data_IF_185830764183
#
_entry.id   IF_185830764183
#
_cell.length_a   1.000
_cell.length_b   1.000
_cell.length_c   1.000
_cell.angle_alpha   90.00
_cell.angle_beta   90.00
_cell.angle_gamma   90.00
#
_symmetry.space_group_name_H-M   'P 1'
#
loop_
_entity.id
_entity.type
_entity.pdbx_description
1 polymer ?
#
# COMPACT_ATOMS: atom_id res chain seq x y z
N UNK A 1 -8.43 -11.86 -1.18
CA UNK A 1 -6.80 -12.78 -1.59
C UNK A 1 -6.65 -13.41 -0.41
N UNK A 2 -6.67 -14.75 -0.40
CA UNK A 2 -6.39 -15.94 0.35
C UNK A 2 -5.37 -15.85 1.07
N UNK A 3 -4.70 -15.45 0.94
CA UNK A 3 -3.10 -15.45 1.97
C UNK A 3 -2.87 -14.40 2.81
N UNK A 4 -3.30 -13.33 2.55
CA UNK A 4 -3.02 -12.12 3.44
C UNK A 4 -3.99 -12.15 4.91
N UNK A 5 -3.96 -12.64 5.71
CA UNK A 5 -4.22 -12.84 7.10
C UNK A 5 -3.01 -12.32 8.38
N UNK A 6 -3.11 -11.50 9.21
CA UNK A 6 -2.23 -11.07 10.25
C UNK A 6 -3.19 -11.19 11.71
N UNK A 7 -2.26 -11.15 12.32
CA UNK A 7 -2.89 -10.99 13.88
C UNK A 7 -2.49 -9.28 14.17
N UNK A 8 -3.58 -8.84 15.00
CA UNK A 8 -3.25 -7.18 15.30
C UNK A 8 -4.01 -7.11 16.26
N UNK A 9 -4.19 -5.41 16.38
CA UNK A 9 -5.56 -4.59 16.98
C UNK A 9 -5.47 -3.21 16.44
N UNK A 10 -6.60 -3.02 16.38
CA UNK A 10 -7.23 -1.97 15.77
C UNK A 10 -7.70 -1.03 16.58
N UNK A 11 -7.19 0.76 16.29
CA UNK A 11 -8.28 1.88 17.12
C UNK A 11 -8.96 2.96 15.71
N UNK A 12 -10.18 2.55 15.69
CA UNK A 12 -10.77 3.37 15.30
C UNK A 12 -11.34 4.69 15.75
N UNK A 13 -10.65 6.18 15.83
CA UNK A 13 -11.84 7.07 16.03
C UNK A 13 -12.07 7.98 15.12
N UNK A 14 -13.28 8.24 15.21
CA UNK A 14 -14.74 9.09 14.64
C UNK A 14 -15.14 9.80 15.10
N UNK A 15 -15.24 11.39 14.67
CA UNK A 15 -15.75 12.38 15.03
C UNK A 15 -17.56 12.05 14.91
N UNK A 16 -17.87 12.58 16.21
CA UNK A 16 -19.72 12.81 16.25
C UNK A 16 -20.23 13.71 15.18
N UNK A 17 -21.22 14.00 14.85
CA UNK A 17 -21.78 14.15 13.86
C UNK A 17 -22.39 15.65 14.22
N UNK A 18 -22.33 16.36 15.45
CA UNK A 18 -22.21 17.51 15.38
C UNK A 18 -20.67 18.60 15.53
N UNK A 19 -19.80 17.49 15.28
CA UNK A 19 -18.72 18.06 15.25
C UNK A 19 -18.53 18.65 13.51
N UNK A 20 -17.74 20.09 13.48
CA UNK A 20 -17.23 21.10 11.98
C UNK A 20 -16.52 19.71 10.89
N UNK A 21 -15.81 19.26 11.88
CA UNK A 21 -15.25 17.89 11.39
C UNK A 21 -15.75 16.60 11.21
N UNK A 22 -17.35 16.67 11.35
CA UNK A 22 -17.68 15.05 11.19
C UNK A 22 -17.52 14.83 9.95
N UNK A 23 -17.40 13.46 9.76
CA UNK A 23 -16.77 12.76 8.59
C UNK A 23 -15.14 12.38 8.82
N UNK A 24 -14.34 13.16 9.46
CA UNK A 24 -13.22 12.76 9.93
C UNK A 24 -12.98 11.36 10.62
N UNK A 25 -12.13 10.35 10.13
CA UNK A 25 -11.81 9.22 10.40
C UNK A 25 -10.47 8.78 10.65
N UNK A 26 -9.70 8.48 11.95
CA UNK A 26 -8.50 7.87 12.10
C UNK A 26 -8.83 6.15 12.16
N UNK A 27 -7.83 5.87 11.47
CA UNK A 27 -7.94 4.18 12.07
C UNK A 27 -6.25 4.19 12.12
N UNK A 28 -5.58 3.32 13.56
CA UNK A 28 -4.65 3.18 13.94
C UNK A 28 -4.61 1.89 14.20
N UNK A 29 -3.54 0.87 13.57
CA UNK A 29 -3.52 -0.56 13.48
C UNK A 29 -1.82 -0.73 13.99
N UNK A 30 -1.95 -1.85 15.04
CA UNK A 30 -0.73 -2.39 15.33
C UNK A 30 -0.58 -4.44 14.87
N UNK A 31 0.39 -4.41 13.66
CA UNK A 31 0.06 -6.18 13.16
C UNK A 31 1.65 -7.07 13.72
N UNK A 32 1.57 -8.05 14.07
CA UNK A 32 2.43 -8.94 13.50
C UNK A 32 3.81 -8.57 12.34
N UNK A 33 2.94 -8.47 11.26
CA UNK A 33 4.28 -8.35 10.26
C UNK A 33 4.62 -9.46 9.53
N UNK A 34 3.66 -10.54 9.83
CA UNK A 34 4.10 -11.92 9.25
C UNK A 34 2.98 -12.47 8.29
N UNK A 35 2.09 -11.50 7.88
CA UNK A 35 1.41 -11.71 6.38
C UNK A 35 0.77 -13.11 6.84
N UNK A 36 0.33 -13.82 7.23
CA UNK A 36 -0.47 -15.26 7.33
C UNK A 36 0.20 -16.46 7.85
N UNK A 37 1.43 -15.73 7.81
CA UNK A 37 2.50 -17.26 8.19
C UNK A 37 1.97 -17.86 9.51
N UNK A 38 1.63 -18.93 9.69
CA UNK A 38 1.22 -19.62 11.39
C UNK A 38 2.05 -19.43 12.59
N UNK A 39 3.25 -19.11 12.13
CA UNK A 39 4.04 -19.00 13.61
C UNK A 39 5.19 -17.52 13.01
N UNK A 40 5.08 -16.54 14.36
CA UNK A 40 5.57 -15.21 14.27
C UNK A 40 7.22 -15.74 13.87
N UNK A 41 8.43 -15.35 13.33
CA UNK A 41 9.33 -15.53 13.04
C UNK A 41 10.50 -14.58 13.60
N UNK A 42 9.94 -13.20 14.06
CA UNK A 42 10.80 -12.25 15.25
C UNK A 42 9.50 -11.91 15.70
N UNK A 43 10.15 -10.68 16.47
CA UNK A 43 9.59 -9.80 17.46
C UNK A 43 9.04 -8.41 17.05
N UNK A 44 9.42 -7.89 15.34
CA UNK A 44 9.12 -6.57 15.54
C UNK A 44 7.15 -6.69 14.32
N UNK A 45 7.15 -5.61 14.77
CA UNK A 45 5.67 -4.93 15.07
C UNK A 45 5.57 -4.09 13.52
N UNK A 46 4.43 -4.19 12.90
CA UNK A 46 3.95 -3.12 12.02
C UNK A 46 2.69 -2.40 12.45
N UNK A 47 2.81 -1.31 12.00
CA UNK A 47 2.08 -0.20 12.29
C UNK A 47 1.50 0.15 10.89
N UNK A 48 -0.32 0.84 11.07
CA UNK A 48 -0.83 0.70 10.31
C UNK A 48 -1.45 2.28 10.70
N UNK A 49 -1.69 3.54 9.10
CA UNK A 49 -2.10 4.67 9.58
C UNK A 49 -3.07 4.91 8.88
N UNK A 50 -4.46 5.22 9.27
CA UNK A 50 -5.17 5.63 8.09
C UNK A 50 -6.12 7.27 8.59
N UNK A 51 -5.81 8.09 7.91
CA UNK A 51 -6.67 9.00 8.36
C UNK A 51 -7.51 9.09 6.60
N UNK A 52 -9.21 9.39 7.06
CA UNK A 52 -9.94 9.95 6.04
C UNK A 52 -11.26 10.51 6.39
N UNK A 53 -11.47 11.11 5.34
CA UNK A 53 -12.31 12.05 5.54
C UNK A 53 -13.55 12.47 4.60
N UNK A 54 -14.99 11.70 4.46
CA UNK A 54 -16.09 11.69 4.04
C UNK A 54 -16.92 12.07 4.01
N UNK A 55 -17.61 12.91 3.01
CA UNK A 55 -19.17 13.52 3.00
C UNK A 55 -19.65 12.88 2.19
N UNK A 56 -21.31 13.40 2.06
CA UNK A 56 -22.67 13.40 1.46
C UNK A 56 -23.44 14.32 1.56
N UNK A 57 -23.77 15.12 0.85
CA UNK A 57 -24.66 16.56 0.34
C UNK A 57 -26.20 15.90 0.78
N UNK A 58 -27.17 16.89 1.55
CA UNK A 58 -28.15 16.57 1.68
C UNK A 58 -29.03 15.85 1.24
N UNK A 59 -29.10 16.05 -0.22
CA UNK A 59 -30.08 15.21 -0.93
C UNK A 59 -29.30 14.19 -1.48
N UNK A 60 -28.37 13.44 -1.00
CA UNK A 60 -27.46 11.92 -1.25
C UNK A 60 -27.07 12.03 -2.58
N UNK A 61 -27.17 13.34 -2.93
CA UNK A 61 -26.73 13.35 -4.76
C UNK A 61 -25.47 13.18 -5.00
N UNK A 62 -24.69 13.77 -4.28
CA UNK A 62 -22.83 13.50 -3.92
C UNK A 62 -22.75 13.07 -2.88
N UNK A 63 -21.36 12.47 -3.21
CA UNK A 63 -20.73 11.69 -1.96
C UNK A 63 -19.67 11.84 -2.19
N UNK A 64 -18.24 12.06 -1.48
CA UNK A 64 -16.62 11.78 -1.74
C UNK A 64 -15.89 11.44 -0.75
N UNK A 65 -14.69 10.62 -0.58
CA UNK A 65 -14.31 10.02 0.66
C UNK A 65 -12.84 10.44 -0.39
N UNK A 66 -12.10 10.98 0.54
CA UNK A 66 -10.55 11.30 0.38
C UNK A 66 -9.52 10.29 1.53
N UNK A 67 -8.93 9.54 1.36
CA UNK A 67 -7.95 9.28 2.64
C UNK A 67 -6.05 9.01 2.17
N UNK A 68 -5.73 9.14 3.68
CA UNK A 68 -4.06 9.24 3.30
C UNK A 68 -4.16 7.96 4.27
N UNK A 69 -3.13 7.34 3.88
CA UNK A 69 -2.55 5.70 4.29
C UNK A 69 -0.66 5.00 4.43
N UNK A 70 -0.70 5.19 5.51
CA UNK A 70 0.90 4.73 6.12
C UNK A 70 1.02 3.16 6.55
N UNK A 71 1.83 2.63 6.02
CA UNK A 71 2.53 1.31 6.72
C UNK A 71 4.04 1.46 6.84
N UNK A 72 3.90 1.55 7.97
CA UNK A 72 5.57 1.05 8.78
C UNK A 72 5.92 -0.50 9.32
N UNK A 73 6.64 -0.88 8.82
CA UNK A 73 7.10 -2.41 9.01
C UNK A 73 7.80 -2.58 8.39
N UNK A 74 7.97 -4.17 8.66
CA UNK A 74 9.43 -4.98 8.73
C UNK A 74 9.35 -6.55 8.66
N UNK A 75 10.74 -6.82 8.70
CA UNK A 75 10.94 -8.33 9.04
C UNK A 75 12.68 -8.06 9.41
N UNK A 76 13.05 -8.78 10.36
CA UNK A 76 14.71 -9.60 10.65
C UNK A 76 15.23 -10.24 9.84
N UNK A 77 16.08 -9.73 9.47
CA UNK A 77 17.13 -10.13 8.15
C UNK A 77 17.94 -11.61 8.42
N UNK A 78 17.70 -11.39 9.85
CA UNK A 78 18.64 -12.86 10.44
C UNK A 78 19.70 -12.96 9.61
N UNK A 79 20.51 -14.22 9.43
CA UNK A 79 21.83 -14.14 8.92
C UNK A 79 21.81 -13.84 7.14
N UNK A 80 21.36 -13.34 6.58
CA UNK A 80 21.01 -13.73 5.16
C UNK A 80 21.56 -12.10 4.73
N UNK A 81 21.91 -12.11 3.71
CA UNK A 81 22.91 -10.60 2.85
C UNK A 81 21.55 -9.24 2.93
N UNK A 82 22.10 -8.37 3.08
CA UNK A 82 21.28 -7.38 2.69
C UNK A 82 21.61 -6.66 1.60
N UNK A 83 21.07 -6.24 0.46
CA UNK A 83 21.20 -5.40 -0.19
C UNK A 83 20.46 -4.02 -1.04
N UNK A 84 21.27 -2.89 -0.65
CA UNK A 84 20.29 -1.76 -1.16
C UNK A 84 20.48 -1.19 -2.90
N UNK A 85 19.78 -1.02 -2.62
CA UNK A 85 19.80 -0.23 -4.69
C UNK A 85 20.47 1.08 -4.83
N UNK A 86 21.26 1.61 -5.27
CA UNK A 86 22.05 2.25 -5.46
C UNK A 86 22.44 3.01 -6.88
N UNK A 87 22.38 4.42 -7.32
CA UNK A 87 22.43 4.86 -8.22
C UNK A 87 23.85 5.12 -8.57
N UNK A 88 25.00 4.67 -9.07
CA UNK A 88 26.40 5.33 -9.38
C UNK A 88 26.43 6.79 -10.43
N UNK A 89 27.50 7.40 -10.04
CA UNK A 89 28.05 8.76 -10.81
C UNK A 89 27.92 8.16 -12.12
N UNK A 90 28.20 7.39 -12.59
CA UNK A 90 28.33 7.49 -14.23
C UNK A 90 26.87 7.12 -14.47
N UNK A 91 25.77 6.96 -13.59
CA UNK A 91 24.44 6.90 -14.26
C UNK A 91 24.03 5.39 -14.31
N UNK A 92 24.83 4.02 -13.58
CA UNK A 92 24.79 2.90 -13.54
C UNK A 92 24.06 2.50 -12.41
N UNK A 93 22.92 1.32 -12.34
CA UNK A 93 22.63 1.04 -11.04
C UNK A 93 23.01 -0.29 -10.49
N UNK A 94 23.14 -0.45 -9.56
CA UNK A 94 23.53 -1.83 -8.78
C UNK A 94 23.10 -2.00 -7.27
N UNK A 95 23.17 -3.33 -7.09
CA UNK A 95 22.59 -3.69 -5.48
C UNK A 95 23.72 -3.59 -5.23
N UNK A 96 24.28 -2.53 -3.55
CA UNK A 96 25.29 -2.94 -3.34
C UNK A 96 25.10 -3.18 -1.93
N UNK A 97 25.95 -4.35 -1.42
CA UNK A 97 25.92 -4.15 0.44
C UNK A 97 25.32 -3.39 1.53
N UNK A 98 24.36 -3.49 1.83
CA UNK A 98 23.38 -2.32 2.72
C UNK A 98 24.84 -2.17 4.10
N UNK A 99 25.86 -3.16 4.18
CA UNK A 99 26.35 -2.97 5.36
C UNK A 99 27.22 -4.22 5.75
N UNK A 100 28.60 -4.24 6.27
CA UNK A 100 29.19 -5.01 6.55
C UNK A 100 28.78 -6.04 7.33
N UNK A 101 29.23 -7.34 7.58
CA UNK A 101 29.03 -8.40 8.49
C UNK A 101 28.55 -8.46 9.80
N UNK A 102 28.08 -7.38 10.01
CA UNK A 102 27.50 -6.84 11.38
C UNK A 102 26.05 -6.96 11.42
N UNK A 103 25.37 -7.19 10.26
CA UNK A 103 23.79 -6.91 10.32
C UNK A 103 22.97 -7.99 10.58
N UNK A 104 23.39 -8.95 11.44
CA UNK A 104 22.62 -9.98 12.27
C UNK A 104 21.40 -9.22 13.10
N UNK A 105 20.50 -9.35 13.15
CA UNK A 105 19.20 -8.77 13.39
C UNK A 105 18.48 -7.25 12.75
N UNK A 106 19.45 -7.25 11.80
CA UNK A 106 19.13 -5.85 11.46
C UNK A 106 16.91 -5.90 11.08
N UNK A 107 16.67 -5.14 10.35
CA UNK A 107 15.52 -4.93 10.36
C UNK A 107 15.52 -4.38 8.78
N UNK A 108 14.62 -5.45 7.79
CA UNK A 108 14.29 -4.98 6.64
C UNK A 108 12.95 -4.18 6.14
N UNK A 109 13.06 -3.06 5.57
CA UNK A 109 11.75 -2.48 6.10
C UNK A 109 11.04 -2.40 5.09
N UNK A 110 9.55 -2.01 5.72
CA UNK A 110 8.67 -2.06 4.42
C UNK A 110 7.87 -0.78 4.88
N UNK A 111 7.82 0.31 4.35
CA UNK A 111 7.31 1.93 4.35
C UNK A 111 6.59 1.87 3.39
N UNK A 112 5.36 1.82 3.21
CA UNK A 112 3.98 2.26 1.83
C UNK A 112 3.59 3.24 2.70
N UNK A 113 3.19 4.56 1.59
CA UNK A 113 2.65 5.57 1.92
C UNK A 113 1.73 5.70 0.76
N UNK A 114 0.23 5.44 1.13
CA UNK A 114 -1.26 5.71 -0.12
C UNK A 114 -1.96 6.75 0.05
N UNK A 115 -2.66 7.57 -0.97
CA UNK A 115 -3.54 8.42 -1.19
C UNK A 115 -4.86 7.87 -1.86
N UNK A 116 -6.40 7.70 -1.58
CA UNK A 116 -7.37 7.55 -2.15
C UNK A 116 -8.54 8.56 -2.50
N UNK A 117 -8.74 8.29 -3.72
CA UNK A 117 -9.89 9.56 -3.55
C UNK A 117 -11.16 8.61 -4.08
N UNK A 118 -12.41 8.73 -3.97
CA UNK A 118 -13.69 8.21 -4.58
C UNK A 118 -14.77 9.61 -4.30
N UNK A 119 -15.22 9.71 -5.30
CA UNK A 119 -16.57 10.54 -6.34
C UNK A 119 -17.95 9.91 -6.43
N UNK A 120 -18.89 9.96 -5.92
CA UNK A 120 -20.27 9.35 -6.53
C UNK A 120 -20.94 10.51 -7.00
N UNK A 121 -21.80 10.56 -7.79
CA UNK A 121 -22.45 11.69 -7.82
C UNK A 121 -23.76 11.20 -9.19
N UNK A 122 -25.02 11.56 -8.79
CA UNK A 122 -25.88 11.17 -9.84
C UNK A 122 -26.07 11.93 -10.44
N UNK A 123 -25.74 11.48 -12.09
CA UNK A 123 -26.27 12.45 -13.80
C UNK A 123 -28.04 11.78 -13.98
N UNK A 124 -29.04 13.04 -13.39
CA UNK A 124 -29.68 12.72 -13.92
C UNK A 124 -29.91 12.64 -15.26
N UNK A 125 -30.34 12.13 -16.62
CA UNK A 125 -31.17 10.87 -16.55
C UNK A 125 -30.12 9.64 -16.65
N UNK A 126 -29.12 9.76 -16.29
CA UNK A 126 -27.53 8.85 -16.73
C UNK A 126 -27.44 7.96 -15.57
N UNK A 127 -28.03 8.11 -14.79
CA UNK A 127 -27.74 7.37 -13.04
C UNK A 127 -26.55 7.74 -12.34
N UNK A 128 -26.01 6.87 -11.40
CA UNK A 128 -25.05 7.06 -10.43
C UNK A 128 -23.55 7.22 -11.05
N UNK A 129 -22.78 7.44 -11.17
CA UNK A 129 -21.26 7.57 -11.51
C UNK A 129 -19.91 7.75 -9.73
N UNK A 130 -19.53 6.51 -10.11
CA UNK A 130 -18.67 6.62 -9.47
C UNK A 130 -17.37 6.40 -9.84
N UNK A 131 -16.56 7.23 -9.29
CA UNK A 131 -15.16 7.68 -9.77
C UNK A 131 -14.20 7.21 -8.60
N UNK A 132 -13.40 6.06 -8.84
CA UNK A 132 -12.24 6.18 -7.72
C UNK A 132 -10.81 6.03 -8.41
N UNK A 133 -9.92 6.52 -7.64
CA UNK A 133 -8.31 6.44 -7.62
C UNK A 133 -7.33 6.09 -6.36
N UNK A 134 -6.96 5.39 -6.15
CA UNK A 134 -5.49 5.19 -5.83
C UNK A 134 -4.65 5.20 -6.12
N UNK A 135 -3.45 5.97 -5.44
CA UNK A 135 -1.84 5.85 -5.61
C UNK A 135 -0.89 5.18 -4.31
N UNK A 136 -0.04 4.07 -4.50
CA UNK A 136 0.34 3.84 -3.83
C UNK A 136 2.12 3.88 -3.82
N UNK A 137 3.02 4.59 -2.93
CA UNK A 137 4.16 4.15 -3.37
C UNK A 137 4.84 3.65 -1.83
N UNK A 138 6.22 3.37 -2.11
CA UNK A 138 6.91 3.02 -0.66
C UNK A 138 8.18 1.91 -1.61
N UNK A 139 9.23 1.09 0.35
CA UNK A 139 9.92 1.07 -0.24
C UNK A 139 9.73 -0.71 0.93
N UNK A 140 10.28 -1.85 -0.25
CA UNK A 140 9.89 -3.00 0.48
C UNK A 140 10.95 -3.95 -0.34
N UNK A 141 11.38 -5.15 0.91
CA UNK A 141 12.53 -5.77 0.24
C UNK A 141 11.78 -6.84 0.01
N UNK A 142 12.31 -7.53 -1.21
CA UNK A 142 12.37 -8.43 -2.03
C UNK A 142 13.58 -10.09 -2.08
N UNK A 143 13.41 -10.78 -2.65
CA UNK A 143 14.56 -11.63 -3.29
C UNK A 143 15.14 -10.72 -5.06
N UNK A 144 16.49 -11.83 -5.44
CA UNK A 144 16.94 -11.17 -6.14
C UNK A 144 15.82 -11.13 -7.54
N UNK A 145 14.63 -11.96 -7.48
CA UNK A 145 14.43 -12.11 -8.66
C UNK A 145 12.17 -11.59 -8.59
N UNK A 146 12.68 -11.83 -7.14
CA UNK A 146 10.88 -10.94 -6.63
C UNK A 146 10.87 -9.82 -6.20
N UNK A 147 10.29 -9.29 -5.95
CA UNK A 147 10.17 -7.52 -4.98
C UNK A 147 8.96 -7.75 -4.18
N UNK A 148 8.06 -8.86 -4.41
CA UNK A 148 6.93 -9.34 -3.37
C UNK A 148 7.78 -9.24 -1.89
N UNK A 149 7.61 -8.84 -1.00
CA UNK A 149 8.28 -8.79 0.53
C UNK A 149 7.50 -10.19 1.02
N UNK A 150 8.50 -10.70 1.55
CA UNK A 150 8.77 -11.94 2.00
C UNK A 150 7.66 -11.96 3.34
N UNK A 151 7.06 -13.04 3.65
CA UNK A 151 5.72 -13.07 4.95
C UNK A 151 6.95 -14.56 6.06
N UNK A 152 8.02 -14.89 5.61
CA UNK A 152 8.56 -15.89 6.34
C UNK A 152 9.97 -15.53 6.65
N UNK A 153 10.97 -16.18 7.37
CA UNK A 153 12.49 -15.66 7.95
C UNK A 153 12.84 -16.11 6.62
N UNK A 154 13.94 -14.54 5.94
CA UNK A 154 14.58 -15.04 4.45
C UNK A 154 15.35 -16.24 4.65
N UNK A 155 15.59 -16.59 4.15
CA UNK A 155 16.38 -18.09 3.78
C UNK A 155 17.73 -17.59 2.65
N UNK A 156 17.06 -16.50 2.12
CA UNK A 156 18.46 -16.03 0.64
C UNK A 156 18.63 -14.44 1.30
N UNK A 157 19.65 -13.81 -0.10
CA UNK A 157 19.84 -12.50 0.44
C UNK A 157 18.48 -12.06 0.11
N UNK A 158 18.28 -10.54 0.94
CA UNK A 158 17.52 -9.83 0.78
C UNK A 158 17.54 -8.19 -0.41
N UNK A 159 16.53 -7.71 -1.20
CA UNK A 159 17.17 -6.96 -1.93
C UNK A 159 15.78 -5.42 -1.75
N UNK A 160 16.77 -4.69 -1.16
CA UNK A 160 15.87 -3.13 -1.15
C UNK A 160 14.60 -2.65 -2.52
N UNK A 161 13.94 -2.28 -2.90
CA UNK A 161 12.94 -1.72 -3.86
C UNK A 161 12.42 -0.99 -3.64
N UNK A 162 12.21 1.00 -4.03
CA UNK A 162 11.14 1.52 -4.33
C UNK A 162 10.46 1.16 -5.41
N UNK A 163 9.30 1.13 -5.01
CA UNK A 163 7.91 1.31 -5.85
C UNK A 163 6.75 1.97 -5.95
N UNK A 164 6.21 1.90 -7.05
CA UNK A 164 4.15 2.53 -7.02
C UNK A 164 3.68 2.11 -8.29
N UNK A 165 2.66 2.01 -7.79
CA UNK A 165 1.83 2.04 -8.29
C UNK A 165 0.31 3.06 -8.53
N UNK A 166 -0.58 3.08 -9.12
CA UNK A 166 -2.19 3.45 -9.01
C UNK A 166 -2.98 2.62 -10.05
N UNK A 167 -4.12 3.03 -9.76
CA UNK A 167 -5.41 2.11 -10.38
C UNK A 167 -6.41 3.58 -10.29
N UNK A 168 -7.12 4.06 -11.28
CA UNK A 168 -8.54 4.36 -11.43
C UNK A 168 -9.35 3.64 -12.35
N UNK A 169 -10.72 3.88 -11.44
CA UNK A 169 -12.28 3.27 -11.86
C UNK A 169 -13.31 4.42 -12.21
N UNK A 170 -13.99 4.38 -13.43
CA UNK A 170 -14.85 4.80 -14.14
C UNK A 170 -15.99 3.63 -13.36
N UNK A 171 -16.83 3.92 -12.58
CA UNK A 171 -18.01 3.25 -13.07
C UNK A 171 -19.30 3.89 -12.68
N UNK A 172 -20.14 3.29 -14.07
CA UNK A 172 -21.70 3.93 -14.49
C UNK A 172 -22.71 3.23 -14.30
N UNK A 173 -23.72 3.60 -13.51
CA UNK A 173 -24.70 3.01 -13.58
C UNK A 173 -25.78 3.56 -15.04
N UNK A 174 -26.38 2.37 -15.62
CA UNK A 174 -27.22 2.87 -16.97
C UNK A 174 -28.61 3.09 -16.49
N UNK A 175 -28.79 4.38 -16.19
CA UNK A 175 -30.29 4.89 -15.55
C UNK A 175 -30.70 4.55 -14.31
N UNK A 176 -31.92 3.69 -14.44
CA UNK A 176 -32.57 2.79 -13.63
C UNK A 176 -32.64 1.34 -13.64
N UNK A 177 -31.32 1.05 -14.82
CA UNK A 177 -31.53 -0.23 -15.16
C UNK A 177 -30.34 -1.26 -14.23
N UNK A 178 -31.06 -2.59 -14.67
CA UNK A 178 -29.69 -3.07 -13.87
C UNK A 178 -28.48 -3.75 -14.27
N UNK A 179 -28.04 -2.24 -15.33
CA UNK A 179 -26.59 -2.52 -15.62
C UNK A 179 -26.35 -1.51 -15.72
N UNK A 180 -24.61 -1.85 -15.54
CA UNK A 180 -23.36 -0.79 -15.02
C UNK A 180 -21.99 -1.35 -16.38
N UNK A 181 -21.69 -0.06 -16.37
CA UNK A 181 -20.55 -0.17 -16.88
C UNK A 181 -19.41 0.23 -16.49
N UNK A 182 -18.22 -0.09 -16.77
CA UNK A 182 -16.91 0.13 -15.50
C UNK A 182 -16.06 -0.44 -16.53
N UNK A 183 -15.33 1.24 -16.41
CA UNK A 183 -13.43 1.00 -16.74
C UNK A 183 -12.40 1.04 -16.10
N UNK A 184 -11.28 0.28 -15.87
CA UNK A 184 -10.23 0.20 -15.07
C UNK A 184 -8.87 0.69 -15.69
N UNK A 185 -8.55 1.36 -14.98
CA UNK A 185 -6.74 1.52 -15.53
C UNK A 185 -5.59 1.05 -14.53
N UNK A 186 -5.08 0.68 -14.72
CA UNK A 186 -3.84 0.16 -13.31
C UNK A 186 -2.48 0.11 -14.41
N UNK A 187 -1.47 0.88 -13.30
CA UNK A 187 0.04 0.34 -13.49
C UNK A 187 0.83 0.08 -12.32
N UNK A 188 1.91 -0.85 -12.10
CA UNK A 188 2.08 -1.33 -10.98
C UNK A 188 3.82 -1.17 -11.53
N UNK A 189 4.79 -0.29 -10.89
CA UNK A 189 6.24 -0.29 -11.28
C UNK A 189 7.00 -0.88 -10.05
N UNK A 190 7.76 -2.06 -9.83
CA UNK A 190 8.45 -2.63 -8.96
C UNK A 190 9.60 -2.33 -8.55
N UNK A 191 9.99 -1.20 -9.45
CA UNK A 191 11.32 -0.77 -9.10
C UNK A 191 11.84 0.46 -9.82
N UNK A 192 10.72 1.36 -9.53
CA UNK A 192 11.25 3.38 -9.53
C UNK A 192 12.77 3.58 -10.01
N UNK A 193 13.78 2.92 -9.43
CA UNK A 193 14.95 3.27 -9.63
C UNK A 193 15.51 2.68 -10.85
N UNK A 194 14.68 1.64 -11.82
CA UNK A 194 15.46 1.10 -13.07
C UNK A 194 14.33 0.93 -14.02
N UNK A 195 14.64 1.56 -15.52
CA UNK A 195 13.91 1.49 -16.60
C UNK A 195 13.81 0.23 -17.69
N UNK A 196 13.23 0.29 -18.09
CA UNK A 196 13.03 -0.89 -19.55
C UNK A 196 13.03 -2.44 -18.96
N UNK A 197 13.51 -3.47 -19.30
CA UNK A 197 13.42 -4.76 -18.81
C UNK A 197 14.08 -5.22 -17.86
N UNK A 198 14.58 -4.54 -16.89
CA UNK A 198 15.70 -4.68 -16.00
C UNK A 198 14.34 -4.55 -14.63
N UNK A 199 13.11 -4.45 -14.65
CA UNK A 199 12.66 -3.65 -13.49
C UNK A 199 12.58 -4.76 -12.39
N UNK A 200 12.91 -5.96 -12.36
CA UNK A 200 12.89 -6.95 -11.81
C UNK A 200 14.18 -7.16 -10.50
N UNK A 201 15.40 -6.66 -11.45
CA UNK A 201 16.59 -6.99 -10.90
C UNK A 201 16.64 -6.12 -9.22
#
# INVERSE_FOLDING_TARGET
>A
FPVERDLGFFVALTLPKFSPLYGLKLDLGVMNGSAGVASEFDSHKDFVERLSFSRTNFDETFAFNVGLSNYHGGYRIGKVKDYNFNTLSNGDHKFEFATDTSNYNRVARRNYQGADAQLTFELNPFGITTLRAEYIQGEQPGTDKLSKSLGAAPTSSVYHRKFNGAYFYFVQNIGTTHFQFVAKYDWYDPNTQIAGTEIGK
#
